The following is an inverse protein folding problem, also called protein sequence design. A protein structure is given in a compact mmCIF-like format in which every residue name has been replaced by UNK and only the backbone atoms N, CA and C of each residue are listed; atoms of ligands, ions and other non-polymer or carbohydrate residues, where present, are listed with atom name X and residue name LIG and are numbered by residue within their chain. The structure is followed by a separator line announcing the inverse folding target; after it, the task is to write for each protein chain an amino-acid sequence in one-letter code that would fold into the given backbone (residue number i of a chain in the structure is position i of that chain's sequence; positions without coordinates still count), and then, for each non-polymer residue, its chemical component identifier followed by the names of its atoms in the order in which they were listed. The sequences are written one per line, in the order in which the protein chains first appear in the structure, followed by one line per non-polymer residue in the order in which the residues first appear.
data_IF_223229103022
#
_entry.id   IF_223229103022
#
_cell.length_a   1.000
_cell.length_b   1.000
_cell.length_c   1.000
_cell.angle_alpha   90.00
_cell.angle_beta   90.00
_cell.angle_gamma   90.00
#
_symmetry.space_group_name_H-M   'P 1'
#
loop_
_entity.id
_entity.type
_entity.pdbx_description
1 polymer ?
#
# COMPACT_ATOMS: atom_id res chain seq x y z
N UNK A 1 -1.42 -12.17 0.46
CA UNK A 1 -2.78 -12.09 0.15
C UNK A 1 -2.89 -12.47 -1.42
N UNK A 2 -2.40 -12.59 -2.55
CA UNK A 2 -2.25 -13.20 -3.34
C UNK A 2 -3.60 -14.56 -3.22
N UNK A 3 -2.78 -15.40 -2.57
CA UNK A 3 -3.57 -16.47 -2.45
C UNK A 3 -4.64 -16.53 -1.70
N UNK A 4 -4.61 -15.74 -1.10
CA UNK A 4 -6.03 -15.59 -0.23
C UNK A 4 -7.05 -15.23 -0.97
N UNK A 5 -6.96 -14.34 -2.14
CA UNK A 5 -7.59 -14.02 -2.85
C UNK A 5 -8.32 -14.60 -3.85
N UNK A 6 -7.90 -15.87 -4.54
CA UNK A 6 -7.94 -16.53 -5.02
C UNK A 6 -8.78 -17.74 -4.30
N UNK A 7 -8.13 -18.06 -3.15
CA UNK A 7 -9.40 -19.25 -2.27
C UNK A 7 -10.26 -18.61 -1.76
N UNK A 8 -10.63 -17.42 -1.91
CA UNK A 8 -11.76 -17.04 -0.65
C UNK A 8 -12.84 -15.96 -1.59
N UNK A 9 -13.78 -15.87 -1.19
CA UNK A 9 -15.56 -15.10 -1.82
C UNK A 9 -15.81 -14.02 -0.80
N UNK A 10 -15.50 -13.93 -0.04
CA UNK A 10 -16.46 -13.34 1.66
C UNK A 10 -15.81 -12.63 2.00
N UNK A 11 -14.24 -12.64 2.56
CA UNK A 11 -13.31 -12.24 3.41
C UNK A 11 -12.79 -10.87 2.92
N UNK A 12 -12.73 -9.86 4.12
CA UNK A 12 -11.85 -8.69 2.98
C UNK A 12 -10.38 -9.09 3.36
N UNK A 13 -9.96 -8.14 2.96
CA UNK A 13 -8.27 -8.93 2.59
C UNK A 13 -7.46 -7.85 2.50
N UNK A 14 -6.40 -7.14 3.46
CA UNK A 14 -5.82 -6.10 3.89
C UNK A 14 -4.64 -6.20 4.21
N UNK A 15 -3.59 -5.24 4.47
CA UNK A 15 -2.38 -4.98 5.06
C UNK A 15 -2.41 -4.21 6.33
N UNK A 16 -1.50 -5.06 6.76
CA UNK A 16 -1.59 -4.00 8.45
C UNK A 16 -0.01 -4.71 9.08
N UNK A 17 0.75 -3.67 8.43
CA UNK A 17 0.30 -2.40 7.83
C UNK A 17 1.51 -2.39 6.77
N UNK A 18 1.46 -2.15 5.52
CA UNK A 18 2.30 -1.72 4.21
C UNK A 18 3.46 -0.44 4.87
N UNK A 19 4.63 -0.76 4.76
CA UNK A 19 5.48 0.49 5.40
C UNK A 19 6.54 0.93 3.94
N UNK A 20 5.75 2.09 3.95
CA UNK A 20 6.33 3.59 2.86
C UNK A 20 7.69 3.47 2.63
N UNK A 21 8.31 3.63 1.72
CA UNK A 21 9.97 4.09 0.97
C UNK A 21 9.81 4.56 -0.19
N UNK A 22 10.24 5.53 -0.20
CA UNK A 22 10.60 6.21 -1.56
C UNK A 22 11.66 5.60 -2.15
N UNK A 23 11.45 5.53 -3.33
CA UNK A 23 9.91 5.86 -4.90
C UNK A 23 9.60 5.05 -4.98
N UNK A 24 9.00 3.93 -4.13
CA UNK A 24 8.16 2.96 -4.62
C UNK A 24 6.64 3.04 -4.70
N UNK A 25 6.30 3.91 -4.90
CA UNK A 25 4.56 4.52 -5.32
C UNK A 25 4.15 4.02 -6.33
N UNK A 26 4.42 3.81 -7.19
CA UNK A 26 3.81 3.50 -8.60
C UNK A 26 3.78 1.29 -8.44
N UNK A 27 5.06 0.95 -7.36
CA UNK A 27 4.85 -0.52 -6.93
C UNK A 27 3.62 -0.95 -6.18
N UNK A 28 3.59 -0.20 -5.40
CA UNK A 28 2.72 -0.21 -4.11
C UNK A 28 1.53 -0.18 -5.25
N UNK A 29 1.15 1.02 -5.57
CA UNK A 29 -0.34 1.24 -6.59
C UNK A 29 -0.89 -0.01 -7.68
N UNK A 30 0.81 -0.44 -7.91
CA UNK A 30 0.32 -1.50 -8.70
C UNK A 30 0.00 -3.44 -8.28
N UNK A 31 0.53 -2.74 -7.27
CA UNK A 31 0.65 -4.38 -6.22
C UNK A 31 -1.28 -4.20 -6.23
N UNK A 32 -1.37 -3.18 -5.31
CA UNK A 32 -2.95 -3.23 -4.43
C UNK A 32 -3.78 -3.88 -5.45
N UNK A 33 -3.57 -2.79 -6.77
CA UNK A 33 -4.61 -3.04 -8.10
C UNK A 33 -4.46 -4.37 -8.46
N UNK A 34 -3.54 -4.82 -8.62
CA UNK A 34 -3.26 -6.08 -8.85
C UNK A 34 -4.30 -7.69 -8.23
N UNK A 35 -4.40 -7.06 -6.86
CA UNK A 35 -5.18 -7.77 -5.53
C UNK A 35 -6.42 -7.36 -6.11
N UNK A 36 -6.73 -6.03 -6.08
CA UNK A 36 -8.11 -5.91 -6.11
C UNK A 36 -8.58 -6.73 -7.45
N UNK A 37 -8.01 -6.32 -8.67
CA UNK A 37 -7.89 -7.29 -9.33
C UNK A 37 -8.48 -9.02 -9.51
N UNK A 38 -7.98 -9.59 -8.47
CA UNK A 38 -8.65 -10.97 -7.63
C UNK A 38 -9.37 -11.06 -7.61
N UNK A 39 -10.04 -9.73 -6.51
CA UNK A 39 -10.65 -9.98 -5.03
C UNK A 39 -11.54 -8.21 -5.08
N UNK A 40 -11.91 -8.18 -6.40
CA UNK A 40 -13.06 -6.79 -6.59
C UNK A 40 -13.70 -6.63 -5.33
N UNK A 41 -13.55 -5.27 -4.73
CA UNK A 41 -13.89 -4.31 -3.81
C UNK A 41 -13.79 -5.23 -2.31
N UNK A 42 -12.72 -5.77 -1.93
CA UNK A 42 -12.77 -6.87 -1.02
C UNK A 42 -11.47 -6.16 0.01
N UNK A 43 -10.39 -5.35 -0.94
CA UNK A 43 -9.19 -4.88 -0.76
C UNK A 43 -8.93 -3.78 -0.14
N UNK A 44 -8.05 -3.83 1.28
CA UNK A 44 -7.80 -2.86 1.75
C UNK A 44 -6.45 -2.38 2.21
N UNK A 45 -6.00 -1.25 1.28
CA UNK A 45 -4.61 -1.38 1.68
C UNK A 45 -4.51 0.18 2.88
N UNK A 46 -3.81 -0.74 4.10
CA UNK A 46 -3.72 0.05 5.30
C UNK A 46 -2.00 0.21 5.18
N UNK A 47 -1.38 1.53 5.35
CA UNK A 47 -0.35 2.09 5.47
C UNK A 47 -0.03 2.88 6.87
N UNK A 48 1.34 2.50 7.32
CA UNK A 48 1.53 3.61 8.33
C UNK A 48 3.40 4.04 8.36
N UNK A 49 3.65 4.71 9.27
CA UNK A 49 4.88 4.94 9.58
C UNK A 49 6.21 4.14 9.44
N UNK A 50 5.84 2.61 9.79
CA UNK A 50 6.92 1.43 9.78
C UNK A 50 7.74 1.80 10.86
N UNK A 51 7.66 1.90 12.19
CA UNK A 51 8.23 2.31 13.41
C UNK A 51 9.77 0.62 13.43
N UNK A 52 8.57 0.13 14.31
CA UNK A 52 9.42 -1.13 14.15
C UNK A 52 10.11 -1.87 12.85
N UNK A 53 9.72 -2.01 11.53
CA UNK A 53 10.20 -2.40 10.43
C UNK A 53 11.23 -1.52 10.05
N UNK A 54 11.17 0.03 9.92
CA UNK A 54 11.99 0.77 9.47
C UNK A 54 13.41 0.40 10.34
N UNK A 55 12.79 0.49 12.09
CA UNK A 55 14.20 0.17 12.70
C UNK A 55 14.82 -0.74 12.62
N UNK A 56 14.08 -1.47 12.30
CA UNK A 56 14.66 -3.16 12.12
C UNK A 56 15.71 -3.44 10.54
N UNK A 57 16.12 -1.92 9.96
CA UNK A 57 16.60 -1.93 8.60
C UNK A 57 17.62 -0.40 8.95
N UNK A 58 18.03 0.00 10.24
CA UNK A 58 18.37 1.17 10.18
C UNK A 58 18.09 2.31 10.18
N UNK A 59 16.94 2.87 9.63
CA UNK A 59 16.20 3.32 8.88
C UNK A 59 15.08 4.18 10.21
N UNK A 60 15.01 5.51 10.62
CA UNK A 60 13.93 5.94 10.85
C UNK A 60 12.50 5.61 10.71
N UNK A 61 11.57 5.52 12.09
CA UNK A 61 10.18 5.80 11.15
C UNK A 61 10.27 7.02 10.52
N UNK A 62 9.05 6.83 9.40
CA UNK A 62 8.24 8.38 8.73
C UNK A 62 7.42 9.17 9.12
N UNK A 63 7.62 10.14 9.13
CA UNK A 63 6.70 11.02 9.56
C UNK A 63 5.70 11.27 9.01
N UNK A 64 4.53 11.61 10.14
CA UNK A 64 3.09 11.66 9.71
C UNK A 64 2.91 12.41 8.11
N UNK A 65 3.69 13.88 8.13
CA UNK A 65 3.53 14.41 6.67
C UNK A 65 4.38 13.41 5.50
N UNK A 66 5.04 12.65 5.31
CA UNK A 66 5.70 11.78 4.78
C UNK A 66 4.43 10.38 4.57
N UNK A 67 4.17 9.98 5.47
CA UNK A 67 3.36 8.93 5.22
C UNK A 67 2.15 9.56 4.21
N UNK A 68 1.52 10.71 4.44
CA UNK A 68 0.35 11.35 4.02
C UNK A 68 0.60 11.56 2.60
N UNK A 69 1.72 12.50 2.14
CA UNK A 69 2.33 12.35 0.88
C UNK A 69 2.15 11.26 -0.07
N UNK A 70 2.81 10.09 0.65
CA UNK A 70 3.21 9.43 -0.20
C UNK A 70 1.65 8.13 0.10
N UNK A 71 0.45 8.40 0.84
CA UNK A 71 -1.00 8.09 0.24
C UNK A 71 -1.42 8.49 -0.65
N UNK A 72 -1.38 9.69 -0.67
CA UNK A 72 -2.06 10.91 -1.81
C UNK A 72 -1.57 10.52 -3.39
N UNK A 73 0.05 10.54 -3.22
CA UNK A 73 0.59 9.75 -4.30
C UNK A 73 0.05 8.58 -5.09
N UNK A 74 0.00 7.16 -3.60
CA UNK A 74 -0.79 6.01 -4.25
C UNK A 74 -2.41 5.91 -4.76
N UNK A 75 -2.83 6.76 -3.76
CA UNK A 75 -4.45 7.22 -4.98
C UNK A 75 -4.30 7.54 -5.85
N UNK A 76 -3.61 8.88 -6.01
CA UNK A 76 -3.83 9.46 -7.32
C UNK A 76 -3.58 8.51 -8.60
N UNK A 77 -2.33 7.25 -8.48
CA UNK A 77 -1.94 6.35 -9.33
C UNK A 77 -2.95 5.44 -9.15
N UNK A 78 -3.82 5.03 -8.21
CA UNK A 78 -4.89 4.37 -8.41
C UNK A 78 -6.05 4.82 -8.82
N UNK A 79 -5.98 5.96 -9.17
CA UNK A 79 -7.51 6.69 -10.03
C UNK A 79 -6.95 7.38 -11.12
N UNK A 80 -5.99 7.00 -11.81
CA UNK A 80 -4.90 7.09 -13.18
C UNK A 80 -4.62 8.13 -13.57
N UNK A 81 -4.47 9.57 -12.37
CA UNK A 81 -3.93 10.50 -12.48
C UNK A 81 -2.54 10.45 -12.60
N UNK A 82 -2.09 11.38 -13.42
CA UNK A 82 -0.60 11.49 -13.51
C UNK A 82 0.13 12.56 -12.00
N UNK A 83 0.83 11.62 -11.29
CA UNK A 83 1.66 12.02 -9.85
C UNK A 83 2.83 12.39 -10.36
N UNK A 84 3.32 13.57 -9.70
CA UNK A 84 4.65 13.76 -9.87
C UNK A 84 5.36 13.10 -8.40
N UNK A 85 6.67 12.37 -8.62
CA UNK A 85 6.94 11.52 -7.12
C UNK A 85 8.58 12.08 -7.00
#
# INVERSE_FOLDING_TARGET
MALAAQNTSRIKLGTLVAIPTKPHCPVTASAIATINKLAPGRVILAMGTGYTGRNTMGLPQMSVKSLREYTEQVQGLLRGEDVLF
#
